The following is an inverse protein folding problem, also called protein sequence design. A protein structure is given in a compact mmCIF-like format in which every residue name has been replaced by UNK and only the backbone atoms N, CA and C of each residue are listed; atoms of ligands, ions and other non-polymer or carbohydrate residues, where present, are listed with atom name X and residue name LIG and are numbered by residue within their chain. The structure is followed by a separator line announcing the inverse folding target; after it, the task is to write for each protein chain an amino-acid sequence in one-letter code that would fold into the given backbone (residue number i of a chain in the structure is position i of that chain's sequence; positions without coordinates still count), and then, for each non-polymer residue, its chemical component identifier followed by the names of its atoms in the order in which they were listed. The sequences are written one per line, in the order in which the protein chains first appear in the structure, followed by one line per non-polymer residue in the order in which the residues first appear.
data_IF_346716743033
#
_entry.id   IF_346716743033
#
_cell.length_a   1.000
_cell.length_b   1.000
_cell.length_c   1.000
_cell.angle_alpha   90.00
_cell.angle_beta   90.00
_cell.angle_gamma   90.00
#
_symmetry.space_group_name_H-M   'P 1'
#
loop_
_entity.id
_entity.type
_entity.pdbx_description
1 polymer ?
#
# COMPACT_ATOMS: atom_id res chain seq x y z
N UNK A 1 -9.67 -24.03 -22.78
CA UNK A 1 -10.41 -23.45 -21.40
C UNK A 1 -9.98 -22.56 -20.58
N UNK A 2 -10.11 -21.56 -21.03
CA UNK A 2 -9.86 -20.23 -20.30
C UNK A 2 -10.82 -19.65 -18.88
N UNK A 3 -10.35 -19.73 -17.99
CA UNK A 3 -11.38 -19.68 -16.91
C UNK A 3 -12.00 -17.58 -17.05
N UNK A 4 -12.98 -17.74 -17.06
CA UNK A 4 -13.30 -16.29 -16.75
C UNK A 4 -13.01 -15.64 -15.50
N UNK A 5 -11.94 -14.58 -14.84
CA UNK A 5 -11.37 -13.75 -13.85
C UNK A 5 -12.89 -13.28 -13.90
N UNK A 6 -13.87 -13.40 -12.48
CA UNK A 6 -14.76 -12.27 -11.98
C UNK A 6 -13.91 -11.30 -11.43
N UNK A 7 -13.64 -9.95 -12.00
CA UNK A 7 -13.51 -8.71 -12.06
C UNK A 7 -14.32 -8.51 -10.76
N UNK A 8 -13.58 -8.72 -9.65
CA UNK A 8 -14.13 -7.89 -8.20
C UNK A 8 -14.91 -6.62 -8.54
N UNK A 9 -15.80 -6.74 -8.18
CA UNK A 9 -17.58 -5.63 -7.98
C UNK A 9 -16.47 -4.40 -7.95
N UNK A 10 -16.26 -3.27 -9.22
CA UNK A 10 -15.44 -1.93 -9.09
C UNK A 10 -16.67 -1.34 -8.38
N UNK A 11 -16.88 -0.87 -6.82
CA UNK A 11 -17.15 0.15 -6.15
C UNK A 11 -17.13 1.35 -6.86
N UNK A 12 -18.05 1.85 -7.78
CA UNK A 12 -18.14 3.18 -8.29
C UNK A 12 -18.13 4.17 -6.21
N UNK A 13 -16.76 4.87 -6.89
CA UNK A 13 -16.74 6.07 -5.73
C UNK A 13 -17.35 7.08 -6.38
N UNK A 14 -17.92 7.52 -5.42
CA UNK A 14 -18.49 9.36 -6.24
C UNK A 14 -17.28 10.40 -6.63
N UNK A 15 -17.54 11.06 -7.67
CA UNK A 15 -16.31 11.53 -8.65
C UNK A 15 -15.91 12.76 -7.04
N UNK A 16 -16.16 13.41 -6.31
CA UNK A 16 -15.72 14.22 -4.96
C UNK A 16 -15.00 13.26 -4.06
N UNK A 17 -14.52 12.09 -4.14
CA UNK A 17 -13.90 10.97 -3.33
C UNK A 17 -12.84 10.18 -4.26
N UNK A 18 -12.97 10.27 -5.62
CA UNK A 18 -11.70 10.23 -6.72
C UNK A 18 -10.73 11.06 -6.46
N UNK A 19 -10.69 12.55 -6.25
CA UNK A 19 -9.38 13.55 -6.35
C UNK A 19 -8.62 13.08 -5.67
N UNK A 20 -8.86 12.13 -4.08
CA UNK A 20 -7.50 12.15 -3.14
C UNK A 20 -6.66 10.62 -3.55
N UNK A 21 -7.70 9.75 -4.27
CA UNK A 21 -7.33 8.52 -4.62
C UNK A 21 -5.93 8.80 -5.72
N UNK A 22 -6.53 9.65 -6.75
CA UNK A 22 -6.16 10.18 -8.01
C UNK A 22 -4.75 10.69 -7.86
N UNK A 23 -4.57 11.72 -6.68
CA UNK A 23 -3.29 12.65 -6.22
C UNK A 23 -2.22 11.33 -5.53
N UNK A 24 -2.85 10.35 -4.61
CA UNK A 24 -2.14 9.46 -3.72
C UNK A 24 -1.77 8.90 -5.37
N UNK A 25 -1.97 8.41 -6.37
CA UNK A 25 -1.78 7.36 -7.30
C UNK A 25 -0.70 8.04 -8.24
N UNK A 26 -0.56 9.45 -8.61
CA UNK A 26 0.11 10.10 -9.22
C UNK A 26 1.45 10.43 -8.21
N UNK A 27 1.11 10.79 -7.63
CA UNK A 27 2.35 11.02 -5.92
C UNK A 27 3.15 9.61 -6.10
N UNK A 28 2.05 8.74 -5.82
CA UNK A 28 3.06 7.25 -6.18
C UNK A 28 3.50 6.80 -7.17
N UNK A 29 3.31 7.24 -8.38
CA UNK A 29 4.00 6.76 -9.46
C UNK A 29 5.74 7.89 -9.26
N UNK A 30 5.67 8.83 -8.87
CA UNK A 30 6.85 10.13 -9.14
C UNK A 30 7.33 9.14 -7.78
N UNK A 31 7.15 8.48 -6.44
CA UNK A 31 7.83 7.92 -5.70
C UNK A 31 8.08 6.83 -6.02
N UNK A 32 7.88 6.07 -6.66
CA UNK A 32 7.75 4.77 -6.98
C UNK A 32 9.52 4.84 -8.27
N UNK A 33 9.76 5.79 -8.76
CA UNK A 33 10.85 6.02 -9.48
C UNK A 33 11.89 6.47 -8.67
N UNK A 34 11.67 7.36 -7.48
CA UNK A 34 12.88 7.78 -6.70
C UNK A 34 13.50 6.61 -6.78
N UNK A 35 15.02 6.68 -6.21
CA UNK A 35 15.86 6.40 -5.36
C UNK A 35 15.61 5.99 -3.92
N UNK A 36 15.95 4.68 -3.45
CA UNK A 36 15.01 4.03 -2.22
C UNK A 36 15.24 4.80 -0.95
N UNK A 37 16.53 5.01 -1.02
CA UNK A 37 16.53 6.35 -0.26
C UNK A 37 16.22 7.18 0.50
N UNK A 38 15.25 7.94 -1.05
CA UNK A 38 14.40 9.11 -1.10
C UNK A 38 13.13 8.63 -0.41
N UNK A 39 12.91 7.59 -1.00
CA UNK A 39 11.26 7.31 -0.77
C UNK A 39 11.18 6.76 0.43
N UNK A 40 12.61 6.48 1.01
CA UNK A 40 12.10 5.61 2.38
C UNK A 40 11.91 6.74 3.40
N UNK A 41 13.04 8.17 3.00
CA UNK A 41 12.94 9.72 3.88
C UNK A 41 11.43 10.16 3.62
N UNK A 42 10.90 10.19 2.36
CA UNK A 42 9.53 10.92 2.39
C UNK A 42 8.73 10.07 2.88
N UNK A 43 8.41 8.88 3.22
CA UNK A 43 7.77 8.11 3.63
C UNK A 43 7.90 8.22 5.22
N UNK A 44 8.48 8.31 5.97
CA UNK A 44 9.20 8.09 7.20
C UNK A 44 9.07 9.35 7.55
N UNK A 45 9.19 10.69 6.85
CA UNK A 45 8.68 11.98 7.23
C UNK A 45 6.89 12.09 7.15
N UNK A 46 6.14 11.55 6.07
CA UNK A 46 4.70 11.45 5.96
C UNK A 46 4.30 11.00 6.86
N UNK A 47 4.35 9.82 7.42
CA UNK A 47 3.82 8.80 8.60
C UNK A 47 3.70 10.07 10.34
N UNK A 48 4.50 11.02 10.21
CA UNK A 48 4.34 11.72 11.43
C UNK A 48 3.07 12.38 11.20
N UNK A 49 2.31 12.03 12.26
CA UNK A 49 1.25 12.78 13.09
C UNK A 49 0.01 11.92 12.61
N UNK A 50 -0.14 10.44 12.09
CA UNK A 50 -0.60 9.65 11.80
C UNK A 50 -1.21 8.50 12.92
N UNK A 51 -2.24 8.58 13.39
CA UNK A 51 -2.61 7.30 13.99
C UNK A 51 -1.85 5.83 13.24
N UNK A 52 -2.10 4.85 13.96
CA UNK A 52 -1.46 3.35 13.55
C UNK A 52 -3.31 3.25 12.67
N UNK A 53 -3.06 2.85 11.38
CA UNK A 53 -4.44 2.16 10.30
C UNK A 53 -4.98 0.71 11.21
N UNK A 54 -6.23 0.63 10.49
CA UNK A 54 -6.68 -0.34 10.85
C UNK A 54 -6.90 -1.50 9.89
N UNK A 55 -6.68 -2.57 9.58
CA UNK A 55 -7.08 -3.53 8.51
C UNK A 55 -7.93 -2.91 7.93
N UNK A 56 -9.44 -2.55 7.87
CA UNK A 56 -10.07 -2.13 6.92
C UNK A 56 -10.06 -0.51 6.75
N UNK A 57 -9.25 0.17 7.16
CA UNK A 57 -9.02 1.51 6.58
C UNK A 57 -7.91 1.47 5.86
N UNK A 58 -6.89 0.16 5.74
CA UNK A 58 -6.35 0.20 4.90
C UNK A 58 -6.83 -0.63 3.50
N UNK A 59 -7.21 -1.88 3.99
CA UNK A 59 -8.86 -2.13 2.44
C UNK A 59 -9.25 -1.23 1.96
N UNK A 60 -10.11 -0.14 2.45
CA UNK A 60 -10.95 0.27 2.01
C UNK A 60 -9.84 1.71 0.79
N UNK A 61 -8.79 1.94 1.18
CA UNK A 61 -7.89 2.91 0.94
C UNK A 61 -7.14 2.35 -0.53
N UNK A 62 -6.82 0.72 -0.16
CA UNK A 62 -6.14 -0.04 -1.16
C UNK A 62 -7.26 -0.43 -1.84
N UNK A 63 -8.52 -0.84 -2.44
CA UNK A 63 -9.73 -0.86 -2.62
C UNK A 63 -10.05 0.49 -3.74
N UNK A 64 -9.49 1.65 -3.07
CA UNK A 64 -10.01 2.98 -3.82
C UNK A 64 -8.93 3.37 -4.74
N UNK A 65 -7.66 3.15 -4.34
CA UNK A 65 -6.11 3.00 -5.23
C UNK A 65 -6.58 2.77 -6.17
N UNK A 66 -6.56 0.91 -6.63
CA UNK A 66 -7.57 -0.03 -7.36
C UNK A 66 -8.25 0.50 -8.51
N UNK A 67 -9.28 0.98 -7.87
CA UNK A 67 -10.34 1.29 -8.36
C UNK A 67 -10.70 2.67 -9.28
N UNK A 68 -9.04 3.93 -9.45
CA UNK A 68 -8.47 4.60 -9.80
C UNK A 68 -7.60 4.18 -10.86
N UNK A 69 -7.34 3.25 -10.78
CA UNK A 69 -5.90 3.01 -11.54
C UNK A 69 -5.54 1.51 -12.09
N UNK A 70 -5.62 1.02 -12.99
CA UNK A 70 -5.70 -0.11 -13.68
C UNK A 70 -4.14 -0.68 -13.41
N UNK A 71 -2.81 0.03 -13.26
CA UNK A 71 -1.37 -0.12 -13.43
C UNK A 71 -1.63 -0.71 -11.52
N UNK A 72 -2.25 -0.14 -10.70
CA UNK A 72 -2.49 -0.31 -9.38
C UNK A 72 -2.96 -1.53 -9.17
N UNK A 73 -4.44 -1.65 -10.21
CA UNK A 73 -5.06 -2.99 -10.55
C UNK A 73 -4.07 -4.20 -10.50
N UNK A 74 -2.97 -4.03 -11.17
CA UNK A 74 -2.04 -5.42 -11.79
C UNK A 74 -0.65 -4.97 -11.69
N UNK A 75 -0.28 -5.14 -11.89
CA UNK A 75 1.48 -5.49 -11.40
C UNK A 75 2.44 -4.24 -10.68
N UNK A 76 1.43 -3.22 -10.79
CA UNK A 76 1.83 -1.98 -9.80
C UNK A 76 2.10 -1.91 -8.61
N UNK A 77 2.54 -3.41 -7.88
CA UNK A 77 2.63 -3.35 -6.53
C UNK A 77 3.33 -2.05 -5.47
N UNK A 78 4.85 -1.85 -6.21
CA UNK A 78 5.24 -0.89 -4.92
C UNK A 78 4.43 0.64 -5.23
N UNK A 79 3.64 0.95 -6.32
CA UNK A 79 3.03 2.24 -6.61
C UNK A 79 1.49 2.00 -5.92
N UNK A 80 1.10 1.04 -5.97
CA UNK A 80 -0.42 0.77 -4.90
C UNK A 80 0.17 0.67 -3.34
N UNK A 81 1.10 -0.04 -3.46
CA UNK A 81 1.36 -0.19 -1.51
C UNK A 81 1.81 1.60 -1.29
N UNK A 82 2.71 2.48 -1.86
CA UNK A 82 2.86 3.29 -1.94
C UNK A 82 1.59 4.93 -1.57
N UNK A 83 0.47 4.27 -3.19
CA UNK A 83 -0.79 5.07 -3.20
C UNK A 83 -1.85 5.03 -1.70
N UNK A 84 -1.56 3.56 -1.52
CA UNK A 84 -2.32 2.83 -0.29
C UNK A 84 -1.85 4.28 1.25
N UNK A 85 -0.40 3.34 1.67
CA UNK A 85 -0.42 4.49 2.72
C UNK A 85 -0.53 5.92 2.75
N UNK A 86 -0.15 6.49 1.44
CA UNK A 86 -0.56 7.84 1.56
C UNK A 86 -2.25 8.14 1.65
N UNK A 87 -3.01 7.42 1.30
CA UNK A 87 -4.03 7.67 0.77
C UNK A 87 -4.68 7.22 2.45
N UNK A 88 -4.08 6.65 3.18
CA UNK A 88 -4.67 6.40 4.91
C UNK A 88 -3.95 7.80 5.21
N UNK A 89 -2.64 8.44 5.18
CA UNK A 89 -2.16 8.75 5.49
C UNK A 89 -3.49 10.53 5.56
N UNK A 90 -3.82 10.54 4.12
CA UNK A 90 -4.65 11.60 3.98
C UNK A 90 -6.06 12.07 4.85
N UNK A 91 -6.13 10.26 5.21
CA UNK A 91 -7.15 10.26 6.31
C UNK A 91 -6.68 10.14 7.80
N UNK A 92 -5.71 10.50 7.77
CA UNK A 92 -5.42 10.38 9.42
C UNK A 92 -4.42 9.48 10.23
N UNK A 93 -4.54 8.10 8.90
CA UNK A 93 -3.86 7.16 9.70
C UNK A 93 -2.82 6.66 9.03
N UNK A 94 -2.45 5.90 9.44
CA UNK A 94 -0.83 5.18 8.96
C UNK A 94 -0.75 3.70 8.95
N UNK A 95 -0.60 2.86 8.00
CA UNK A 95 -0.34 1.72 7.77
C UNK A 95 0.83 0.86 7.71
N UNK A 96 1.69 0.28 8.42
CA UNK A 96 3.02 -0.01 8.00
C UNK A 96 3.27 -0.33 6.67
N UNK A 97 4.22 0.05 6.22
CA UNK A 97 4.39 0.41 5.09
C UNK A 97 5.81 -1.02 4.34
N UNK A 98 5.62 -1.45 3.55
CA UNK A 98 6.75 -2.71 3.99
C UNK A 98 7.10 -2.96 1.95
N UNK A 99 8.73 -3.28 1.91
CA UNK A 99 8.86 -3.97 0.97
C UNK A 99 9.93 -5.18 1.36
N UNK A 100 9.73 -5.91 0.61
CA UNK A 100 10.63 -7.20 0.81
C UNK A 100 10.89 -8.08 -0.40
N UNK A 101 11.54 -9.34 -0.20
CA UNK A 101 11.41 -10.25 -1.13
C UNK A 101 11.29 -11.42 -0.48
N UNK A 102 10.86 -12.85 -1.31
CA UNK A 102 11.00 -14.04 -1.00
C UNK A 102 11.97 -15.33 -1.88
N UNK A 103 12.54 -15.87 -1.61
CA UNK A 103 13.95 -16.14 -2.20
C UNK A 103 13.76 -17.41 -2.78
N UNK A 104 12.79 -18.19 -2.53
CA UNK A 104 12.53 -19.04 -3.63
C UNK A 104 10.56 -19.36 -4.07
N UNK A 105 10.41 -19.16 -5.30
CA UNK A 105 11.14 -18.38 -6.38
C UNK A 105 11.48 -17.20 -5.96
N UNK A 106 12.52 -16.73 -6.59
CA UNK A 106 12.82 -15.36 -6.07
C UNK A 106 11.74 -14.17 -6.84
N UNK A 107 11.33 -13.41 -5.90
CA UNK A 107 10.53 -12.42 -6.08
C UNK A 107 10.61 -10.84 -4.92
N UNK A 108 10.27 -10.03 -5.58
CA UNK A 108 10.31 -8.30 -4.75
C UNK A 108 9.02 -8.37 -4.76
N UNK A 109 8.38 -7.68 -3.61
CA UNK A 109 6.86 -7.29 -3.91
C UNK A 109 7.01 -6.06 -2.97
N UNK A 110 6.13 -5.05 -2.84
CA UNK A 110 5.93 -4.39 -1.87
C UNK A 110 4.57 -4.27 -1.19
N UNK A 111 3.90 -3.55 -0.17
CA UNK A 111 2.62 -4.11 0.52
C UNK A 111 2.37 -3.11 1.64
N UNK A 112 1.03 -3.30 2.24
CA UNK A 112 1.10 -3.00 3.52
C UNK A 112 0.68 -3.41 4.43
N UNK A 113 0.82 -3.54 5.74
CA UNK A 113 0.31 -4.48 7.07
C UNK A 113 -0.21 -3.41 7.85
N UNK A 114 -1.58 -3.46 8.15
CA UNK A 114 -2.57 -2.99 9.59
C UNK A 114 -2.90 -4.32 10.34
N UNK A 115 -2.93 -3.97 11.88
CA UNK A 115 -3.19 -5.10 12.66
C UNK A 115 -2.44 -6.52 12.20
N UNK A 116 -1.27 -5.74 12.32
CA UNK A 116 -0.29 -7.16 12.21
C UNK A 116 -0.45 -7.74 11.14
N UNK A 117 -1.25 -7.56 9.71
CA UNK A 117 -1.68 -8.59 8.60
C UNK A 117 -1.38 -7.79 7.51
N UNK A 118 -0.59 -8.24 6.50
CA UNK A 118 -0.79 -8.40 4.57
C UNK A 118 -2.08 -8.00 4.63
N UNK A 119 -2.36 -6.71 4.31
CA UNK A 119 -3.91 -6.10 3.47
C UNK A 119 -3.93 -6.04 2.23
N UNK A 120 -5.21 -6.83 2.25
CA UNK A 120 -5.55 -7.55 0.28
C UNK A 120 -4.66 -8.51 -0.71
N UNK A 121 -3.79 -8.62 0.16
CA UNK A 121 -2.56 -9.72 -0.21
C UNK A 121 -3.08 -10.62 -0.56
N UNK A 122 -2.77 -11.57 -1.46
CA UNK A 122 -3.73 -13.17 -1.60
C UNK A 122 -2.69 -13.93 -0.72
N UNK A 123 -1.30 -13.80 -0.52
CA UNK A 123 -0.11 -14.12 0.58
C UNK A 123 -0.64 -14.26 2.17
N UNK A 124 -0.06 -15.24 2.78
CA UNK A 124 -0.13 -15.15 4.44
C UNK A 124 1.28 -13.75 4.50
N UNK A 125 1.12 -13.72 5.87
CA UNK A 125 2.34 -12.81 7.08
C UNK A 125 3.64 -14.39 6.45
N UNK A 126 5.02 -13.52 6.60
CA UNK A 126 6.04 -14.35 6.35
C UNK A 126 6.38 -14.87 5.11
N UNK A 127 5.23 -14.56 4.13
CA UNK A 127 5.56 -15.08 2.70
C UNK A 127 6.76 -14.16 1.97
N UNK A 128 6.80 -13.02 2.51
CA UNK A 128 7.52 -12.26 2.00
C UNK A 128 8.90 -11.78 3.41
N UNK A 129 9.93 -11.91 3.20
CA UNK A 129 10.85 -11.05 4.19
C UNK A 129 10.65 -9.89 4.00
N UNK A 130 10.20 -9.04 4.62
CA UNK A 130 10.74 -7.26 5.15
C UNK A 130 12.14 -7.15 4.93
N UNK A 131 12.70 -6.47 3.40
CA UNK A 131 13.71 -5.55 3.63
C UNK A 131 13.76 -3.55 4.17
N UNK A 132 12.72 -3.49 4.29
CA UNK A 132 12.17 -2.33 4.69
C UNK A 132 10.43 -1.89 5.18
N UNK A 133 10.62 -1.93 6.35
CA UNK A 133 9.76 -1.31 7.20
C UNK A 133 9.59 -0.07 7.71
N UNK A 134 8.09 0.95 7.11
CA UNK A 134 7.92 2.11 7.90
C UNK A 134 6.48 1.60 8.74
N UNK A 135 6.52 1.37 9.82
CA UNK A 135 5.51 1.39 11.15
C UNK A 135 4.95 3.00 11.17
N UNK A 136 3.54 3.02 12.26
CA UNK A 136 2.95 4.06 12.41
C UNK A 136 4.45 4.58 13.46
N UNK A 137 4.31 6.15 14.08
CA UNK A 137 5.08 6.54 15.22
C UNK A 137 4.58 6.28 16.52
N UNK A 138 5.41 5.14 16.94
CA UNK A 138 4.78 4.62 18.54
C UNK A 138 4.60 2.99 18.56
N UNK A 139 4.95 2.53 17.29
CA UNK A 139 5.25 1.03 17.00
C UNK A 139 6.25 0.63 16.83
N UNK A 140 7.25 1.36 17.20
CA UNK A 140 8.70 1.20 17.26
C UNK A 140 8.95 0.33 18.89
N UNK A 141 8.99 -0.49 18.87
CA UNK A 141 9.44 -1.59 20.17
C UNK A 141 8.73 -2.74 19.68
N UNK A 142 9.33 -3.93 19.33
CA UNK A 142 8.65 -4.94 19.11
C UNK A 142 9.38 -6.18 18.34
N UNK A 143 10.97 -6.17 18.37
CA UNK A 143 11.23 -7.29 17.42
C UNK A 143 11.60 -8.29 18.49
#
# INVERSE_FOLDING_TARGET
MSLPVALSERRRLPPHRRLVPLLAVGVARLLAKARPARLRKVLEFTRRGARPATADQALAAREAVVSVSLRCAGQGCLQRSIATALLCRARGAWPTWCTGVRTHPFAAHAWVEADNHPVGEPHPKGHYKPLIAIPPVGEAGGR
#
